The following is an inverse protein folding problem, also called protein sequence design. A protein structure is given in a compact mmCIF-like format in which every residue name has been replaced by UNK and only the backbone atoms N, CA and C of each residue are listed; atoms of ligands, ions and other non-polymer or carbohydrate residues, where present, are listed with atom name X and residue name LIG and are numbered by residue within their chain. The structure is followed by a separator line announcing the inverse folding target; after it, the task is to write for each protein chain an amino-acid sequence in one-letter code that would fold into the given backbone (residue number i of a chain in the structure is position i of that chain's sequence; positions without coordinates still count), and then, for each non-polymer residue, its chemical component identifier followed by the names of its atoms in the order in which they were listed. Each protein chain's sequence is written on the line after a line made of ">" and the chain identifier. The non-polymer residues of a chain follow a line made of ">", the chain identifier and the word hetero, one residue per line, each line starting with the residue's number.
data_IF_045691622970
#
_entry.id   IF_045691622970
#
_cell.length_a   1.000
_cell.length_b   1.000
_cell.length_c   1.000
_cell.angle_alpha   90.00
_cell.angle_beta   90.00
_cell.angle_gamma   90.00
#
_symmetry.space_group_name_H-M   'P 1'
#
loop_
_entity.id
_entity.type
_entity.pdbx_description
1 polymer ?
#
# COMPACT_ATOMS: atom_id res chain seq x y z
N UNK A 1 32.44 -32.24 -33.99
CA UNK A 1 33.57 -31.40 -34.16
C UNK A 1 33.74 -30.77 -34.84
N UNK A 2 34.11 -29.11 -34.76
CA UNK A 2 34.85 -28.37 -35.12
C UNK A 2 34.85 -27.32 -34.58
N UNK A 3 35.58 -26.61 -33.71
CA UNK A 3 35.74 -25.36 -32.71
C UNK A 3 36.03 -24.32 -33.96
N UNK A 4 35.63 -23.29 -33.44
CA UNK A 4 35.89 -21.97 -34.18
C UNK A 4 35.83 -20.41 -32.76
N UNK A 5 36.77 -20.40 -32.28
CA UNK A 5 36.75 -19.52 -31.59
C UNK A 5 37.27 -18.09 -32.27
N UNK A 6 36.73 -16.77 -31.99
CA UNK A 6 36.47 -16.17 -32.48
C UNK A 6 37.24 -14.85 -31.58
N UNK A 7 38.54 -14.37 -31.75
CA UNK A 7 39.44 -13.42 -30.93
C UNK A 7 38.93 -12.09 -31.61
N UNK A 8 38.88 -11.04 -31.14
CA UNK A 8 38.37 -9.59 -31.42
C UNK A 8 39.98 -8.97 -31.13
N UNK A 9 40.42 -8.25 -31.90
CA UNK A 9 41.84 -7.24 -32.19
C UNK A 9 40.93 -5.94 -31.94
N UNK A 10 41.81 -5.03 -31.25
CA UNK A 10 41.29 -3.39 -30.68
C UNK A 10 41.78 -2.77 -32.47
N UNK A 11 41.12 -1.80 -32.77
CA UNK A 11 41.74 -0.88 -33.75
C UNK A 11 41.17 0.46 -33.04
N UNK A 12 42.68 1.01 -32.34
CA UNK A 12 43.09 2.44 -32.58
C UNK A 12 43.01 3.06 -33.61
N UNK A 13 42.07 4.20 -33.00
CA UNK A 13 41.78 5.40 -33.98
C UNK A 13 41.93 6.67 -33.55
N UNK A 14 42.83 6.90 -33.64
CA UNK A 14 43.79 8.33 -33.48
C UNK A 14 42.63 9.77 -34.10
N UNK A 15 42.10 10.86 -33.34
CA UNK A 15 41.54 12.12 -33.64
C UNK A 15 42.21 13.11 -33.00
N UNK A 16 42.20 13.74 -34.42
CA UNK A 16 43.14 15.16 -34.05
C UNK A 16 42.22 16.39 -33.77
N UNK A 17 42.87 16.74 -32.47
CA UNK A 17 42.16 18.26 -31.89
C UNK A 17 42.65 19.67 -33.08
N UNK A 18 41.26 19.82 -33.02
CA UNK A 18 41.16 21.66 -33.90
C UNK A 18 40.93 22.17 -32.46
N UNK A 19 41.36 22.98 -31.70
CA UNK A 19 40.88 23.93 -31.17
C UNK A 19 40.61 24.95 -32.20
N UNK A 20 39.51 25.77 -31.67
CA UNK A 20 38.88 26.97 -32.24
C UNK A 20 38.48 27.36 -30.75
N UNK A 21 38.46 28.74 -30.51
CA UNK A 21 38.39 29.07 -29.33
C UNK A 21 37.04 30.19 -29.56
N UNK A 22 35.90 30.10 -28.76
CA UNK A 22 35.06 31.00 -28.71
C UNK A 22 34.41 30.98 -27.19
N UNK A 23 35.19 32.32 -26.70
CA UNK A 23 34.94 32.52 -25.11
C UNK A 23 33.26 33.20 -25.54
N UNK A 24 32.55 31.84 -24.85
CA UNK A 24 31.34 32.19 -24.72
C UNK A 24 30.97 31.98 -22.96
N UNK A 25 30.80 33.57 -22.21
CA UNK A 25 30.36 33.39 -20.85
C UNK A 25 29.05 32.11 -20.46
N UNK A 26 29.30 31.34 -19.59
CA UNK A 26 28.71 30.12 -19.35
C UNK A 26 27.32 31.27 -18.16
N UNK A 27 26.48 31.03 -18.92
CA UNK A 27 25.13 30.84 -18.06
C UNK A 27 25.76 30.36 -17.48
N UNK A 28 25.49 30.70 -15.84
CA UNK A 28 24.91 29.91 -14.72
C UNK A 28 23.95 28.99 -14.39
N UNK A 29 23.94 27.88 -14.78
CA UNK A 29 22.47 27.18 -14.68
C UNK A 29 21.48 27.71 -13.38
N UNK A 30 20.52 27.93 -13.50
CA UNK A 30 19.47 28.35 -12.81
C UNK A 30 19.52 27.44 -11.58
N UNK A 31 20.26 27.85 -10.58
CA UNK A 31 19.78 26.89 -8.88
C UNK A 31 17.98 26.76 -8.51
N UNK A 32 18.39 25.44 -9.41
CA UNK A 32 16.89 25.07 -8.47
C UNK A 32 16.78 25.17 -7.21
N UNK A 33 15.82 26.31 -6.76
CA UNK A 33 15.80 26.76 -5.22
C UNK A 33 14.78 25.58 -4.46
N UNK A 34 15.10 24.14 -4.50
CA UNK A 34 14.97 22.93 -3.84
C UNK A 34 14.58 24.38 -2.76
N UNK A 35 12.74 24.36 -2.62
CA UNK A 35 12.18 24.24 -1.09
C UNK A 35 13.01 23.78 0.12
N UNK A 36 13.30 24.08 1.07
CA UNK A 36 13.91 22.53 1.86
C UNK A 36 12.25 22.38 2.15
N UNK A 37 12.53 21.04 2.60
CA UNK A 37 11.48 20.39 3.44
C UNK A 37 11.31 21.03 4.66
N UNK A 38 10.48 22.29 4.36
CA UNK A 38 9.91 22.28 5.70
C UNK A 38 9.09 20.63 6.52
N UNK A 39 10.57 20.96 7.54
CA UNK A 39 10.14 19.24 8.54
C UNK A 39 8.87 19.09 8.49
N UNK A 40 8.74 17.92 7.27
CA UNK A 40 7.10 17.63 7.32
C UNK A 40 6.88 16.67 8.69
N UNK A 41 6.59 17.21 9.62
CA UNK A 41 6.40 16.50 11.28
C UNK A 41 6.21 15.19 10.49
N UNK A 42 6.90 14.27 11.00
CA UNK A 42 6.85 12.91 10.54
C UNK A 42 5.43 12.70 10.55
N UNK A 43 4.83 11.87 9.75
CA UNK A 43 3.35 11.98 10.11
C UNK A 43 2.76 11.47 11.02
N UNK A 44 2.67 11.62 12.27
CA UNK A 44 2.42 11.34 13.86
C UNK A 44 1.65 9.40 13.33
N UNK A 45 2.57 8.68 14.21
CA UNK A 45 2.37 7.69 13.49
C UNK A 45 0.67 7.42 14.96
N UNK A 46 -0.17 7.52 14.05
CA UNK A 46 -1.57 7.56 15.06
C UNK A 46 -1.45 6.26 15.85
N UNK A 47 -1.30 7.10 17.27
CA UNK A 47 -1.18 6.50 18.48
C UNK A 47 -2.48 5.45 18.85
N UNK A 48 -2.11 3.91 18.89
CA UNK A 48 -2.41 2.93 19.09
C UNK A 48 -2.54 2.45 20.59
N UNK A 49 -3.69 1.72 21.26
CA UNK A 49 -3.94 1.75 22.52
C UNK A 49 -3.72 -0.44 22.29
N UNK A 50 -3.37 -0.59 20.69
CA UNK A 50 -3.07 -2.07 20.68
C UNK A 50 -1.96 -2.84 20.84
N UNK A 51 -1.10 -3.44 20.43
CA UNK A 51 0.52 -4.07 20.60
C UNK A 51 0.10 -5.68 20.11
N UNK A 52 0.76 -5.79 18.96
CA UNK A 52 1.26 -7.17 18.71
C UNK A 52 1.96 -7.67 18.82
N UNK A 53 1.62 -8.98 19.85
CA UNK A 53 2.98 -9.49 20.75
C UNK A 53 3.43 -11.14 20.53
N UNK A 54 4.58 -11.18 20.24
CA UNK A 54 4.45 -12.79 19.75
C UNK A 54 5.61 -13.34 21.21
N UNK A 55 4.91 -14.48 21.94
CA UNK A 55 5.71 -15.55 22.62
C UNK A 55 6.52 -16.31 22.05
N UNK A 56 7.81 -16.73 23.00
CA UNK A 56 8.40 -17.68 23.00
C UNK A 56 7.77 -18.74 23.06
N UNK A 57 8.19 -19.98 22.15
CA UNK A 57 7.18 -21.17 22.41
C UNK A 57 7.58 -22.17 23.34
N UNK A 58 8.64 -21.76 24.14
CA UNK A 58 9.00 -22.72 25.59
C UNK A 58 8.52 -22.45 27.13
N UNK A 59 7.47 -21.35 27.05
CA UNK A 59 6.81 -20.42 27.89
C UNK A 59 5.50 -20.68 28.20
N UNK A 60 4.76 -20.17 29.52
CA UNK A 60 3.75 -20.33 29.61
C UNK A 60 2.46 -19.60 28.98
N UNK A 61 3.40 -18.33 28.68
CA UNK A 61 2.25 -17.14 27.77
C UNK A 61 2.69 -18.10 25.98
N UNK A 62 3.03 -18.88 25.51
CA UNK A 62 2.62 -19.78 24.12
C UNK A 62 1.38 -20.13 24.22
N UNK A 63 0.85 -20.70 25.22
CA UNK A 63 -0.34 -21.37 25.33
C UNK A 63 -1.50 -20.85 25.98
N UNK A 64 -1.24 -20.41 27.19
CA UNK A 64 -1.73 -20.29 28.21
C UNK A 64 -1.71 -18.10 28.22
N UNK A 65 -3.67 -18.26 28.14
CA UNK A 65 -3.97 -16.41 27.99
C UNK A 65 -3.63 -15.68 28.81
N UNK A 66 -4.20 -16.69 30.36
CA UNK A 66 -3.47 -15.59 31.47
C UNK A 66 -2.06 -15.04 31.93
N UNK A 67 -1.42 -16.60 30.96
CA UNK A 67 -0.05 -15.97 31.00
C UNK A 67 0.66 -14.42 30.25
N UNK A 68 -0.19 -14.41 28.92
CA UNK A 68 0.47 -13.77 28.28
C UNK A 68 -0.47 -12.32 28.83
N UNK A 69 -1.53 -11.87 28.93
CA UNK A 69 -2.02 -11.25 29.93
C UNK A 69 -1.15 -10.77 31.17
N UNK A 70 -0.61 -11.61 32.00
CA UNK A 70 0.13 -10.81 33.21
C UNK A 70 1.70 -10.33 32.53
N UNK A 71 2.16 -11.29 31.83
CA UNK A 71 3.27 -10.21 31.07
C UNK A 71 3.45 -8.95 30.84
N UNK A 72 1.94 -8.58 29.88
CA UNK A 72 1.52 -7.14 29.10
C UNK A 72 1.31 -6.33 30.49
N UNK A 73 0.40 -7.08 31.19
CA UNK A 73 -0.25 -6.39 32.72
C UNK A 73 0.71 -5.56 33.76
N UNK A 74 2.15 -6.81 33.97
CA UNK A 74 3.31 -6.30 34.70
C UNK A 74 3.94 -4.91 33.78
N UNK A 75 4.38 -5.35 32.45
CA UNK A 75 4.60 -3.95 32.01
C UNK A 75 3.82 -3.00 32.09
N UNK A 76 2.76 -2.82 31.79
CA UNK A 76 1.84 -1.47 31.90
C UNK A 76 1.93 -1.02 33.37
N UNK A 77 1.97 -1.93 34.22
CA UNK A 77 2.11 -1.67 35.98
C UNK A 77 3.85 -1.19 36.12
N UNK A 78 4.89 -1.47 35.67
CA UNK A 78 6.29 -0.95 35.78
C UNK A 78 5.92 0.63 35.04
N UNK A 79 5.83 0.91 34.00
CA UNK A 79 5.70 1.91 33.16
C UNK A 79 4.70 3.33 34.60
N UNK A 80 3.66 2.56 34.66
CA UNK A 80 2.39 2.86 35.58
C UNK A 80 3.59 3.48 36.72
N UNK A 81 4.12 2.96 37.80
CA UNK A 81 4.96 3.14 38.77
C UNK A 81 6.30 4.16 38.16
N UNK A 82 6.61 4.32 37.16
CA UNK A 82 7.82 5.03 37.05
C UNK A 82 7.81 6.52 36.48
N UNK A 83 5.93 6.51 36.09
CA UNK A 83 5.69 7.82 35.66
C UNK A 83 4.69 8.63 37.09
N UNK A 84 4.63 8.24 38.26
CA UNK A 84 3.95 8.38 39.20
C UNK A 84 2.65 8.17 39.13
N UNK A 85 2.32 8.04 40.47
CA UNK A 85 0.88 6.51 41.26
C UNK A 85 -0.55 7.36 40.41
N UNK A 86 -0.89 8.83 39.54
CA UNK A 86 -1.84 9.20 38.99
C UNK A 86 -1.56 9.41 37.44
N UNK A 87 -0.97 8.08 36.88
CA UNK A 87 -0.26 8.58 35.43
C UNK A 87 -1.97 7.78 34.76
N UNK A 88 -2.61 7.50 33.19
CA UNK A 88 -2.79 6.74 32.55
C UNK A 88 -3.01 5.40 32.77
N UNK A 89 -1.19 5.26 32.76
CA UNK A 89 -0.70 4.33 32.59
C UNK A 89 -1.04 3.40 33.56
N UNK A 90 -1.25 3.60 34.92
CA UNK A 90 -1.13 2.96 36.33
C UNK A 90 -2.80 2.22 35.88
N UNK A 91 -3.67 2.65 35.81
CA UNK A 91 -4.79 2.29 35.24
C UNK A 91 -5.07 1.51 34.33
N UNK A 92 -4.35 1.46 33.49
CA UNK A 92 -4.76 0.54 31.84
C UNK A 92 -4.29 -0.63 32.34
N UNK A 93 -5.57 -1.71 31.50
CA UNK A 93 -5.65 -2.64 31.88
C UNK A 93 -5.31 -3.46 30.43
N UNK A 94 -5.05 -4.63 30.29
CA UNK A 94 -4.63 -5.66 28.85
C UNK A 94 -5.57 -6.53 28.72
N UNK A 95 -6.34 -6.82 27.54
CA UNK A 95 -7.25 -7.12 27.09
C UNK A 95 -6.38 -8.01 25.78
N UNK A 96 -6.99 -9.28 25.95
CA UNK A 96 -6.73 -10.27 24.79
C UNK A 96 -7.80 -10.11 24.11
N UNK A 97 -7.52 -9.70 22.68
CA UNK A 97 -8.21 -9.57 21.43
C UNK A 97 -8.67 -10.79 20.58
N UNK A 98 -7.21 -11.45 20.05
CA UNK A 98 -7.21 -12.64 19.04
C UNK A 98 -5.85 -12.83 18.83
N UNK A 99 -5.95 -14.16 18.16
CA UNK A 99 -4.56 -14.55 17.68
C UNK A 99 -4.59 -14.14 16.62
N UNK A 100 -3.20 -14.15 15.51
CA UNK A 100 -3.09 -13.38 14.02
C UNK A 100 -2.66 -14.49 13.68
N UNK A 101 -2.68 -14.69 12.15
CA UNK A 101 -2.53 -15.32 11.36
C UNK A 101 -0.97 -15.64 11.18
N UNK A 102 -0.04 -14.99 12.00
CA UNK A 102 0.91 -14.78 11.97
C UNK A 102 1.86 -15.39 12.78
N UNK A 103 1.13 -15.56 13.79
CA UNK A 103 1.50 -16.79 15.36
C UNK A 103 1.36 -16.42 16.37
N UNK A 104 1.49 -14.39 16.36
CA UNK A 104 1.48 -13.45 17.33
C UNK A 104 -0.09 -13.21 17.97
N UNK A 105 -0.19 -12.58 19.00
CA UNK A 105 -1.53 -12.29 19.82
C UNK A 105 -1.42 -10.97 19.87
N UNK A 106 -2.44 -10.48 19.59
CA UNK A 106 -3.45 -8.98 19.55
C UNK A 106 -4.00 -8.20 21.29
N UNK A 107 -3.05 -7.68 21.81
CA UNK A 107 -3.73 -6.83 22.82
C UNK A 107 -4.09 -5.83 22.64
N UNK A 108 -4.91 -5.11 23.51
CA UNK A 108 -5.29 -4.06 23.68
C UNK A 108 -5.76 -3.53 24.91
N UNK A 109 -5.23 -2.44 24.90
CA UNK A 109 -5.12 -1.65 26.24
C UNK A 109 -6.27 -0.75 26.61
N UNK A 110 -6.88 -1.11 27.78
CA UNK A 110 -8.33 -0.27 28.01
C UNK A 110 -8.37 1.24 28.08
N UNK A 111 -7.62 2.14 28.34
CA UNK A 111 -6.79 3.32 28.78
C UNK A 111 -5.83 3.75 27.17
N UNK A 112 -6.21 4.97 26.83
CA UNK A 112 -5.13 5.50 26.10
C UNK A 112 -3.90 5.90 26.62
N UNK A 113 -3.03 5.47 26.33
CA UNK A 113 -1.23 5.93 27.10
C UNK A 113 -0.85 6.86 25.90
N UNK A 114 -0.31 7.93 26.16
CA UNK A 114 0.58 8.57 25.34
C UNK A 114 1.83 8.26 24.27
N UNK A 115 1.78 8.41 23.69
CA UNK A 115 2.78 7.41 22.36
C UNK A 115 4.52 7.48 22.98
N UNK A 116 4.91 7.91 23.98
CA UNK A 116 6.01 7.93 24.80
C UNK A 116 5.68 6.79 26.16
N UNK A 117 4.50 6.34 26.51
CA UNK A 117 4.38 5.42 27.41
C UNK A 117 3.83 4.08 26.89
N UNK A 118 3.74 3.72 25.71
CA UNK A 118 3.38 3.13 24.70
C UNK A 118 4.96 2.42 24.16
N UNK A 119 5.91 3.31 23.79
CA UNK A 119 6.98 2.94 23.44
C UNK A 119 7.22 2.31 25.01
N UNK A 120 7.22 2.91 25.90
CA UNK A 120 8.12 2.64 27.30
C UNK A 120 7.74 1.04 27.48
N UNK A 121 6.16 0.77 27.59
CA UNK A 121 5.73 -0.79 27.52
C UNK A 121 6.14 -1.46 26.67
N UNK A 122 6.46 -1.47 25.20
CA UNK A 122 7.54 -1.98 24.57
C UNK A 122 8.88 -2.01 24.67
N UNK A 123 9.42 -1.55 25.53
CA UNK A 123 10.73 -1.53 25.44
C UNK A 123 10.53 -2.52 27.09
N UNK A 124 9.73 -2.77 27.84
CA UNK A 124 9.31 -3.33 28.95
C UNK A 124 9.29 -4.93 28.78
N UNK A 125 8.27 -4.89 27.21
CA UNK A 125 8.32 -6.19 26.88
C UNK A 125 8.98 -6.90 26.23
N UNK A 126 9.47 -6.57 26.12
CA UNK A 126 11.25 -7.05 24.85
C UNK A 126 12.09 -7.03 25.87
N UNK A 127 12.16 -6.72 26.98
CA UNK A 127 12.89 -7.26 28.04
C UNK A 127 12.25 -8.61 28.90
N UNK A 128 10.81 -8.37 28.71
CA UNK A 128 10.57 -9.91 29.76
C UNK A 128 10.97 -11.29 28.70
N UNK A 129 11.23 -12.30 29.78
CA UNK A 129 11.97 -13.21 28.93
C UNK A 129 11.16 -14.33 28.19
N UNK A 130 9.70 -14.45 28.46
CA UNK A 130 8.63 -14.94 28.12
C UNK A 130 8.24 -14.21 26.38
N UNK A 131 8.43 -13.12 26.16
CA UNK A 131 7.78 -12.42 25.19
C UNK A 131 9.36 -12.64 23.93
N UNK A 132 9.46 -13.17 23.01
CA UNK A 132 10.02 -13.03 21.37
C UNK A 132 10.31 -12.23 20.69
N UNK A 133 9.13 -11.01 21.01
CA UNK A 133 9.01 -9.91 19.83
C UNK A 133 7.37 -9.22 20.25
N UNK A 134 7.34 -7.69 19.80
CA UNK A 134 6.49 -6.72 20.10
C UNK A 134 6.72 -5.73 19.46
N UNK A 135 5.09 -5.06 18.85
CA UNK A 135 5.08 -3.80 18.15
C UNK A 135 3.89 -3.29 18.73
N UNK A 136 3.97 -2.10 18.21
CA UNK A 136 2.38 -1.16 18.54
C UNK A 136 1.92 -1.32 16.70
N UNK A 137 0.65 -2.15 17.13
CA UNK A 137 -0.26 -1.87 16.34
C UNK A 137 -0.40 -1.14 15.32
N UNK A 138 -0.11 -0.27 14.52
CA UNK A 138 0.03 0.85 13.72
C UNK A 138 -1.45 0.95 12.83
N UNK A 139 -1.48 2.47 12.07
CA UNK A 139 -2.58 2.06 11.55
C UNK A 139 -1.58 2.43 9.23
N UNK A 140 -2.05 1.93 8.76
CA UNK A 140 -1.28 2.03 7.67
C UNK A 140 -2.58 2.94 6.35
N UNK A 141 -2.49 3.60 5.26
CA UNK A 141 -2.97 4.39 4.89
C UNK A 141 -3.01 4.25 3.15
N UNK A 142 -4.36 4.61 2.50
CA UNK A 142 -4.23 4.89 1.02
C UNK A 142 -2.92 5.37 0.81
N UNK A 143 -2.35 4.87 -0.33
CA UNK A 143 -1.23 5.75 -1.08
C UNK A 143 -2.19 6.98 -2.33
N UNK A 144 -2.81 7.94 -1.68
CA UNK A 144 -3.69 9.00 -2.74
C UNK A 144 -3.29 9.13 -3.78
N UNK A 145 -4.03 9.46 -4.85
CA UNK A 145 -4.47 9.20 -5.97
C UNK A 145 -4.72 11.36 -6.53
N UNK A 146 -3.64 12.31 -7.20
CA UNK A 146 -4.26 13.36 -7.14
C UNK A 146 -4.56 13.60 -8.33
N UNK A 147 -6.35 14.13 -8.70
CA UNK A 147 -6.86 14.48 -9.96
C UNK A 147 -6.53 15.18 -10.80
N UNK A 148 -7.10 15.14 -11.93
CA UNK A 148 -7.05 15.86 -13.10
C UNK A 148 -7.06 15.74 -14.44
N UNK A 149 -7.00 16.97 -15.66
CA UNK A 149 -7.74 16.53 -16.58
C UNK A 149 -7.18 16.43 -18.02
N UNK A 150 -7.55 16.00 -19.20
CA UNK A 150 -6.80 15.12 -20.65
C UNK A 150 -6.01 15.72 -21.46
N UNK A 151 -5.89 14.74 -22.36
CA UNK A 151 -5.18 15.19 -23.50
C UNK A 151 -4.47 14.36 -24.30
N UNK A 152 -4.34 14.16 -25.74
CA UNK A 152 -4.60 13.34 -26.78
C UNK A 152 -3.49 12.78 -27.33
N UNK A 153 -3.70 11.53 -28.12
CA UNK A 153 -3.27 11.01 -29.64
C UNK A 153 -2.08 10.28 -29.72
N UNK A 154 -2.68 8.66 -30.07
CA UNK A 154 -1.17 7.46 -30.77
C UNK A 154 -2.11 6.48 -31.33
N UNK A 155 -1.58 5.68 -32.29
CA UNK A 155 -2.14 4.96 -33.31
C UNK A 155 -1.90 2.99 -33.27
N UNK A 156 -2.20 2.05 -33.65
CA UNK A 156 -2.63 1.32 -33.00
C UNK A 156 -1.48 -0.59 -32.86
N UNK A 157 -1.82 -0.96 -32.24
CA UNK A 157 -1.91 -2.92 -31.83
C UNK A 157 -3.65 -2.88 -31.14
N UNK A 158 -3.27 -4.07 -30.30
CA UNK A 158 -4.55 -4.36 -30.03
C UNK A 158 -5.27 -2.83 -28.79
N UNK A 159 -6.24 -2.37 -30.09
CA UNK A 159 -6.79 -0.95 -29.49
C UNK A 159 -7.84 -1.39 -28.59
N UNK A 160 -7.73 -1.47 -27.27
CA UNK A 160 -9.32 -1.65 -26.98
C UNK A 160 -10.47 -0.84 -27.70
N UNK A 161 -11.43 -1.03 -27.47
CA UNK A 161 -13.05 -0.69 -27.82
C UNK A 161 -13.54 0.42 -27.00
N UNK A 162 -12.92 0.28 -25.94
CA UNK A 162 -13.25 1.18 -24.17
C UNK A 162 -13.24 2.82 -24.77
N UNK A 163 -14.15 3.53 -24.69
CA UNK A 163 -14.42 4.66 -25.35
C UNK A 163 -13.69 5.70 -24.75
N UNK A 164 -12.78 5.52 -23.68
CA UNK A 164 -12.39 6.49 -22.81
C UNK A 164 -11.03 5.79 -22.78
N UNK A 165 -10.34 4.70 -23.41
CA UNK A 165 -9.01 4.59 -23.43
C UNK A 165 -8.02 4.74 -24.28
N UNK A 166 -8.44 5.43 -25.61
CA UNK A 166 -7.65 6.69 -26.19
C UNK A 166 -7.32 7.95 -25.62
N UNK A 167 -8.43 8.53 -25.23
CA UNK A 167 -8.55 9.79 -24.04
C UNK A 167 -7.61 9.98 -23.48
N UNK A 168 -7.56 8.91 -22.28
CA UNK A 168 -7.40 9.09 -20.83
C UNK A 168 -6.15 8.26 -20.84
N UNK A 169 -6.11 6.90 -21.15
CA UNK A 169 -5.20 5.80 -20.67
C UNK A 169 -3.81 6.19 -21.51
N UNK A 170 -2.89 6.81 -21.56
CA UNK A 170 -1.76 6.69 -21.89
C UNK A 170 -0.83 6.49 -21.14
N UNK A 171 -1.15 6.30 -20.07
CA UNK A 171 -0.05 4.61 -18.97
C UNK A 171 -0.24 3.36 -19.73
N UNK A 172 -1.50 3.11 -20.33
CA UNK A 172 -0.97 1.50 -20.96
C UNK A 172 -0.15 1.81 -22.21
N UNK A 173 -0.33 2.37 -23.20
CA UNK A 173 0.44 2.88 -24.71
C UNK A 173 1.18 3.93 -24.94
N UNK A 174 1.15 5.12 -23.74
CA UNK A 174 2.50 6.02 -24.02
C UNK A 174 3.60 5.39 -24.74
N UNK A 175 4.59 6.05 -25.71
CA UNK A 175 5.57 5.40 -25.84
C UNK A 175 7.23 5.63 -24.97
N UNK A 176 6.35 6.67 -24.05
CA UNK A 176 8.38 7.28 -23.31
C UNK A 176 7.63 7.03 -21.68
N UNK A 177 6.15 7.19 -20.95
CA UNK A 177 5.67 7.03 -19.96
C UNK A 177 5.11 5.75 -19.96
N UNK A 178 4.39 5.09 -20.85
CA UNK A 178 3.37 3.86 -20.41
C UNK A 178 4.02 2.74 -20.62
N UNK A 179 3.41 1.74 -20.14
CA UNK A 179 3.93 -0.05 -20.28
C UNK A 179 3.77 -0.61 -21.74
N UNK A 180 3.77 -0.01 -22.37
CA UNK A 180 3.11 -0.70 -24.06
C UNK A 180 2.35 -1.87 -23.35
N UNK A 181 1.30 -1.86 -22.73
CA UNK A 181 0.46 -2.95 -22.58
C UNK A 181 -0.06 -3.59 -23.77
N UNK A 182 -0.32 -2.65 -25.13
CA UNK A 182 -0.68 -3.36 -26.50
C UNK A 182 -0.14 -4.61 -26.85
N UNK A 183 1.02 -4.08 -26.65
CA UNK A 183 2.02 -5.11 -27.07
C UNK A 183 2.38 -6.78 -25.88
N UNK A 184 1.74 -6.08 -24.93
CA UNK A 184 1.67 -7.41 -23.67
C UNK A 184 0.52 -8.20 -23.64
N UNK A 185 -0.46 -7.62 -24.45
CA UNK A 185 -1.42 -8.01 -24.47
C UNK A 185 -1.69 -9.16 -25.70
N UNK A 186 -1.04 -8.95 -26.52
CA UNK A 186 -0.95 -10.12 -27.77
C UNK A 186 -0.21 -11.22 -27.12
N UNK A 187 0.89 -11.11 -26.18
CA UNK A 187 1.55 -12.27 -25.19
C UNK A 187 0.77 -12.30 -24.09
N UNK A 188 -0.34 -12.01 -23.45
CA UNK A 188 -0.92 -12.12 -22.11
C UNK A 188 -1.73 -11.45 -21.95
N UNK A 189 -2.86 -11.36 -21.20
CA UNK A 189 -4.14 -11.01 -20.73
C UNK A 189 -4.29 -11.25 -19.08
N UNK A 190 -3.40 -12.14 -18.66
CA UNK A 190 -3.73 -12.52 -17.18
C UNK A 190 -4.80 -13.56 -16.90
N UNK A 191 -4.94 -14.09 -17.69
CA UNK A 191 -6.37 -15.49 -17.90
C UNK A 191 -5.55 -16.39 -16.79
N UNK A 192 -6.66 -16.83 -15.63
CA UNK A 192 -6.48 -17.34 -15.03
C UNK A 192 -5.46 -16.93 -13.64
N UNK A 193 -5.53 -16.10 -13.14
CA UNK A 193 -4.74 -14.80 -12.47
C UNK A 193 -5.61 -14.54 -11.35
N UNK A 194 -5.71 -14.62 -9.85
CA UNK A 194 -6.53 -13.89 -9.32
C UNK A 194 -5.17 -12.81 -8.61
N UNK A 195 -5.60 -11.66 -8.58
CA UNK A 195 -5.03 -10.42 -8.01
C UNK A 195 -6.07 -9.86 -7.00
N UNK A 196 -5.37 -10.03 -5.81
CA UNK A 196 -6.36 -9.72 -4.41
C UNK A 196 -5.70 -8.43 -4.17
N UNK A 197 -6.27 -7.17 -3.90
CA UNK A 197 -6.19 -5.85 -3.50
C UNK A 197 -6.93 -5.36 -2.21
N UNK A 198 -5.47 -5.50 -1.67
CA UNK A 198 -5.95 -4.65 -0.20
C UNK A 198 -5.89 -3.77 -0.27
N UNK A 199 -7.39 -2.53 0.47
CA UNK A 199 -7.06 -1.47 0.24
C UNK A 199 -8.67 -0.69 0.85
N UNK A 200 -9.45 -0.22 0.14
CA UNK A 200 -10.56 0.51 1.19
C UNK A 200 -11.79 -0.66 0.88
N UNK A 201 -11.52 -1.51 -0.26
CA UNK A 201 -12.58 -2.15 -0.78
C UNK A 201 -13.17 -1.79 -1.78
N UNK A 202 -14.13 -2.07 -2.37
CA UNK A 202 -14.90 -1.78 -3.88
C UNK A 202 -16.27 -1.63 -3.60
N UNK A 203 -16.50 -0.84 -4.97
CA UNK A 203 -18.02 -0.72 -5.16
C UNK A 203 -17.85 -2.01 -6.26
N UNK A 204 -19.02 -2.68 -5.99
CA UNK A 204 -18.77 -3.92 -7.06
C UNK A 204 -20.34 -3.95 -7.95
N UNK A 205 -20.85 -2.58 -8.14
CA UNK A 205 -21.96 -2.04 -8.85
C UNK A 205 -21.43 -1.52 -9.95
N UNK A 206 -20.38 -0.78 -10.09
CA UNK A 206 -19.44 0.02 -11.24
C UNK A 206 -19.78 -1.27 -12.22
N UNK A 207 -19.91 -0.79 -13.11
CA UNK A 207 -20.54 -0.91 -14.82
C UNK A 207 -19.61 -1.85 -15.35
N UNK A 208 -17.82 -1.51 -15.42
CA UNK A 208 -16.96 -1.88 -15.78
C UNK A 208 -16.33 -3.05 -15.25
N UNK A 209 -16.75 -3.54 -14.17
CA UNK A 209 -16.33 -5.02 -13.43
C UNK A 209 -17.06 -6.00 -13.60
N UNK A 210 -17.86 -5.99 -14.52
CA UNK A 210 -18.78 -6.94 -14.47
C UNK A 210 -17.88 -8.49 -15.39
N UNK A 211 -18.00 -9.64 -13.93
CA UNK A 211 -17.29 -10.88 -14.64
C UNK A 211 -16.29 -11.06 -13.85
N UNK A 212 -15.09 -9.87 -13.83
CA UNK A 212 -14.13 -9.70 -12.94
C UNK A 212 -13.72 -9.87 -11.65
N UNK A 213 -14.94 -10.26 -10.57
CA UNK A 213 -14.74 -9.43 -9.32
C UNK A 213 -15.10 -11.26 -8.21
N UNK A 214 -14.26 -11.48 -7.71
CA UNK A 214 -14.87 -12.34 -6.70
C UNK A 214 -15.89 -11.68 -5.43
N UNK A 215 -16.38 -12.60 -4.32
CA UNK A 215 -16.41 -11.79 -3.33
C UNK A 215 -15.89 -11.15 -2.07
N UNK A 216 -14.59 -11.55 -2.35
CA UNK A 216 -13.50 -11.10 -1.37
C UNK A 216 -14.15 -10.96 0.10
N UNK A 217 -13.63 -10.04 1.12
CA UNK A 217 -13.76 -10.06 2.66
C UNK A 217 -13.17 -8.92 3.18
N UNK A 218 -13.80 -8.55 4.33
CA UNK A 218 -14.25 -7.17 4.99
C UNK A 218 -13.19 -7.49 6.23
N UNK A 219 -11.52 -7.39 6.76
CA UNK A 219 -10.82 -7.73 7.95
C UNK A 219 -11.30 -6.31 8.62
N UNK A 220 -11.06 -5.78 8.59
CA UNK A 220 -11.19 -4.36 9.89
C UNK A 220 -11.86 -4.96 10.56
N UNK A 221 -11.12 -4.62 11.95
CA UNK A 221 -11.64 -5.46 13.35
C UNK A 221 -12.21 -3.89 14.26
N UNK A 222 -12.56 -2.81 13.38
CA UNK A 222 -12.88 -1.35 13.90
C UNK A 222 -14.45 -1.28 13.76
N UNK A 223 -15.56 -0.77 14.16
CA UNK A 223 -16.08 -0.56 13.74
C UNK A 223 -16.64 1.50 13.41
N UNK A 224 -15.68 1.67 14.04
CA UNK A 224 -15.51 3.32 13.32
C UNK A 224 -14.43 3.30 12.77
N UNK A 225 -13.25 2.30 12.28
CA UNK A 225 -12.53 2.84 10.97
C UNK A 225 -13.22 2.05 9.87
N UNK A 226 -13.94 0.96 10.02
CA UNK A 226 -14.79 0.14 9.05
C UNK A 226 -15.93 1.07 8.47
N UNK A 227 -16.81 1.56 9.34
CA UNK A 227 -17.94 2.14 9.37
C UNK A 227 -19.12 1.35 9.15
N UNK A 228 -18.91 -0.20 9.50
CA UNK A 228 -19.92 -0.97 9.98
C UNK A 228 -20.43 -1.08 11.15
N UNK A 229 -21.40 -1.88 11.32
CA UNK A 229 -22.17 -1.56 13.01
C UNK A 229 -21.39 -2.12 13.97
N UNK A 230 -20.58 -3.18 14.05
CA UNK A 230 -19.64 -4.20 14.89
C UNK A 230 -18.10 -4.20 14.31
N UNK A 231 -17.76 -4.70 15.09
CA UNK A 231 -16.09 -4.82 14.90
C UNK A 231 -16.23 -6.34 14.56
N UNK A 232 -16.87 -6.96 14.21
CA UNK A 232 -16.68 -8.36 13.44
C UNK A 232 -16.29 -8.22 12.11
N UNK A 233 -15.33 -9.17 11.67
CA UNK A 233 -14.69 -9.28 10.28
C UNK A 233 -16.25 -10.14 9.53
N UNK A 234 -16.45 -9.41 7.80
CA UNK A 234 -17.66 -10.46 7.18
C UNK A 234 -16.58 -10.39 6.09
N UNK A 235 -17.78 -11.52 5.38
CA UNK A 235 -17.79 -11.83 3.60
C UNK A 235 -18.06 -10.54 3.09
N UNK A 236 -17.46 -10.39 2.06
CA UNK A 236 -17.67 -9.03 0.99
C UNK A 236 -16.79 -7.91 1.34
N UNK A 237 -16.56 -6.97 0.69
CA UNK A 237 -14.97 -5.98 0.62
C UNK A 237 -15.75 -4.38 0.24
N UNK A 238 -17.15 -4.77 -0.06
CA UNK A 238 -17.87 -3.13 -0.16
C UNK A 238 -17.10 -2.28 0.50
N UNK A 239 -16.87 -0.99 0.13
CA UNK A 239 -16.07 -0.15 -0.16
C UNK A 239 -17.39 0.87 1.15
N UNK A 240 -17.42 1.43 2.36
CA UNK A 240 -18.10 2.11 3.22
C UNK A 240 -17.57 3.50 2.95
N UNK A 241 -16.44 3.70 2.69
CA UNK A 241 -15.80 4.90 2.30
C UNK A 241 -15.07 5.22 3.50
N UNK A 242 -13.86 6.51 2.76
CA UNK A 242 -13.13 6.57 4.64
C UNK A 242 -13.28 8.17 4.87
N UNK A 243 -13.67 8.76 4.37
CA UNK A 243 -14.18 10.02 4.59
C UNK A 243 -13.63 10.38 6.25
N UNK A 244 -13.17 11.92 6.30
CA UNK A 244 -12.77 12.60 7.67
C UNK A 244 -13.82 13.73 7.81
N UNK A 245 -14.39 14.15 8.53
CA UNK A 245 -15.89 14.56 9.32
C UNK A 245 -15.12 16.34 9.15
N UNK A 246 -14.30 16.42 9.83
CA UNK A 246 -13.69 17.11 10.32
C UNK A 246 -12.05 17.28 10.95
N UNK A 247 -11.26 18.67 10.48
CA UNK A 247 -10.00 18.57 11.08
C UNK A 247 -9.34 17.56 12.37
N UNK A 248 -8.55 17.18 12.27
CA UNK A 248 -7.64 16.21 13.74
C UNK A 248 -8.77 14.94 13.91
N UNK A 249 -9.33 14.65 13.08
CA UNK A 249 -10.36 13.58 13.61
C UNK A 249 -8.99 12.26 13.70
N UNK A 250 -8.39 12.20 12.45
CA UNK A 250 -7.50 10.74 12.25
C UNK A 250 -6.34 10.57 13.44
N UNK A 251 -5.68 12.04 13.48
CA UNK A 251 -4.36 12.48 13.84
C UNK A 251 -4.22 13.98 14.06
N UNK A 252 -3.48 14.23 15.15
CA UNK A 252 -3.31 15.82 14.84
C UNK A 252 -2.81 16.60 13.92
N UNK A 253 -3.17 17.13 12.69
CA UNK A 253 -3.27 17.92 11.47
C UNK A 253 -3.76 17.17 10.40
N UNK A 254 -4.69 15.74 10.66
CA UNK A 254 -5.12 15.58 9.70
C UNK A 254 -6.31 16.46 9.62
N UNK A 255 -6.43 16.89 8.25
CA UNK A 255 -7.64 17.59 7.48
C UNK A 255 -8.63 16.62 6.85
N UNK A 256 -10.02 17.40 7.00
CA UNK A 256 -11.41 16.95 6.60
C UNK A 256 -11.34 16.62 5.27
N UNK A 257 -11.66 15.47 5.13
CA UNK A 257 -11.68 15.03 3.70
C UNK A 257 -12.88 13.99 3.17
N UNK A 258 -13.38 14.27 1.75
CA UNK A 258 -14.22 13.29 1.05
C UNK A 258 -13.77 11.67 1.09
N UNK A 259 -14.83 10.96 0.65
CA UNK A 259 -14.01 9.44 0.90
C UNK A 259 -13.05 9.43 -0.81
N UNK A 260 -12.43 8.64 -1.06
CA UNK A 260 -11.46 8.05 -2.12
C UNK A 260 -12.16 7.68 -3.47
N UNK A 261 -12.71 6.49 -2.13
CA UNK A 261 -13.03 5.26 -3.34
C UNK A 261 -12.02 4.24 -3.80
N UNK A 262 -10.83 4.40 -3.40
CA UNK A 262 -9.29 4.22 -3.68
C UNK A 262 -9.74 3.16 -4.27
N UNK A 263 -9.80 1.75 -3.74
CA UNK A 263 -9.85 0.25 -3.72
C UNK A 263 -10.51 0.17 -5.12
N UNK A 264 -11.70 0.88 -5.67
CA UNK A 264 -12.29 0.65 -6.53
C UNK A 264 -11.77 1.26 -7.92
N UNK A 265 -10.69 2.40 -7.40
CA UNK A 265 -9.72 2.84 -8.59
C UNK A 265 -8.95 1.87 -8.61
N UNK A 266 -8.13 1.30 -7.82
CA UNK A 266 -7.01 0.56 -7.83
C UNK A 266 -7.34 -0.79 -8.64
N UNK A 267 -8.69 -1.33 -8.54
CA UNK A 267 -8.80 -2.89 -8.77
C UNK A 267 -9.22 -2.12 -10.34
N UNK A 268 -9.75 -1.45 -10.94
CA UNK A 268 -9.88 -0.93 -12.50
C UNK A 268 -8.48 -0.81 -13.28
N UNK A 269 -7.88 0.10 -12.10
CA UNK A 269 -6.31 -0.08 -13.13
C UNK A 269 -5.80 -1.80 -13.54
N UNK A 270 -6.29 -2.75 -12.05
CA UNK A 270 -5.89 -4.16 -13.24
C UNK A 270 -6.21 -4.59 -13.42
N UNK A 271 -8.11 -4.64 -13.38
CA UNK A 271 -8.79 -5.60 -14.67
C UNK A 271 -10.16 -4.82 -14.77
N UNK A 272 -10.24 -3.33 -15.04
CA UNK A 272 -11.31 -3.36 -15.89
C UNK A 272 -11.78 -4.22 -17.09
N UNK A 273 -13.14 -3.96 -17.18
CA UNK A 273 -13.44 -5.08 -18.36
C UNK A 273 -13.37 -4.80 -19.64
N UNK A 274 -12.22 -5.09 -20.17
CA UNK A 274 -11.82 -4.53 -21.64
C UNK A 274 -12.37 -4.94 -22.70
N UNK A 275 -12.29 -4.16 -23.76
CA UNK A 275 -13.43 -4.60 -25.42
C UNK A 275 -14.44 -4.44 -24.67
N UNK A 276 -15.47 -4.16 -23.85
CA UNK A 276 -16.78 -4.22 -23.46
C UNK A 276 -17.50 -2.68 -24.08
N UNK A 277 -17.07 -1.53 -24.88
CA UNK A 277 -17.73 -0.58 -24.72
C UNK A 277 -18.08 0.49 -23.78
N UNK A 278 -17.71 0.26 -22.92
CA UNK A 278 -17.83 1.26 -21.31
C UNK A 278 -16.49 1.22 -20.96
N UNK A 279 -16.58 2.67 -20.61
CA UNK A 279 -15.37 3.27 -19.38
C UNK A 279 -13.94 2.90 -19.81
N UNK A 280 -13.02 2.23 -19.64
CA UNK A 280 -11.69 2.24 -20.25
C UNK A 280 -11.23 0.75 -20.07
N UNK A 281 -9.81 0.28 -19.77
CA UNK A 281 -8.94 -1.17 -20.14
C UNK A 281 -8.06 -0.94 -19.20
N UNK A 282 -8.42 -2.02 -18.48
CA UNK A 282 -7.53 -2.41 -17.06
C UNK A 282 -6.22 -3.47 -17.40
N UNK A 283 -4.95 -3.51 -16.91
CA UNK A 283 -3.77 -3.57 -17.38
C UNK A 283 -4.10 -4.93 -17.51
N UNK A 284 -4.63 -6.07 -16.99
CA UNK A 284 -4.36 -7.44 -16.93
C UNK A 284 -6.19 -8.20 -16.81
N UNK A 285 -6.58 -7.59 -18.58
CA UNK A 285 -7.96 -7.23 -18.48
C UNK A 285 -8.59 -8.24 -18.22
N UNK A 286 -8.05 -10.17 -18.08
CA UNK A 286 -8.82 -11.27 -17.91
C UNK A 286 -8.04 -11.92 -16.79
N UNK A 287 -7.65 -11.44 -15.65
CA UNK A 287 -6.99 -11.79 -14.44
C UNK A 287 -8.78 -11.18 -13.63
N UNK A 288 -9.05 -11.95 -12.46
CA UNK A 288 -9.90 -11.52 -11.43
C UNK A 288 -9.16 -11.08 -10.70
N UNK A 289 -10.09 -10.11 -9.60
CA UNK A 289 -9.72 -9.28 -8.54
C UNK A 289 -10.35 -10.53 -7.55
N UNK A 290 -9.41 -10.36 -6.37
CA UNK A 290 -10.18 -10.70 -4.76
C UNK A 290 -10.20 -9.47 -4.27
N UNK A 291 -11.10 -8.57 -3.99
CA UNK A 291 -10.91 -7.17 -3.10
C UNK A 291 -11.26 -7.88 -1.50
N UNK A 292 -10.28 -7.06 -0.60
CA UNK A 292 -9.72 -7.21 0.53
C UNK A 292 -9.66 -6.19 0.86
N UNK A 293 -10.94 -5.97 1.95
CA UNK A 293 -11.02 -4.58 2.68
C UNK A 293 -10.33 -4.55 3.81
N UNK A 294 -9.34 -3.58 3.66
CA UNK A 294 -8.43 -3.46 5.19
C UNK A 294 -7.79 -1.95 5.60
N UNK A 295 -8.66 -1.35 4.60
CA UNK A 295 -8.74 0.01 4.97
C UNK A 295 -9.94 1.38 5.33
N UNK A 296 -10.30 1.71 5.74
CA UNK A 296 -11.75 2.53 5.92
C UNK A 296 -11.33 3.86 6.79
N UNK A 297 -12.17 4.87 7.16
CA UNK A 297 -11.67 6.03 8.37
C UNK A 297 -10.81 6.27 8.59
N UNK A 298 -9.63 6.56 8.57
CA UNK A 298 -8.25 7.03 8.92
C UNK A 298 -7.36 5.98 8.24
N UNK A 299 -7.45 4.74 7.76
CA UNK A 299 -6.52 4.20 7.04
C UNK A 299 -6.99 2.60 8.08
N UNK A 300 -5.92 1.62 8.26
CA UNK A 300 -5.99 0.42 8.42
C UNK A 300 -4.77 -0.16 9.58
N UNK A 301 -5.34 -0.88 10.27
CA UNK A 301 -4.29 -1.53 11.23
C UNK A 301 -3.82 -2.70 10.91
N UNK A 302 -2.34 -2.29 10.99
CA UNK A 302 -1.09 -3.59 10.77
C UNK A 302 -1.67 -4.84 11.05
N UNK A 303 -1.98 -4.97 12.01
CA UNK A 303 -2.85 -7.25 12.39
C UNK A 303 -3.63 -6.94 11.89
N UNK A 304 -4.96 -6.38 10.91
CA UNK A 304 -5.99 -6.54 9.87
C UNK A 304 -5.26 -6.62 8.50
N UNK A 305 -4.27 -5.89 8.23
CA UNK A 305 -3.38 -5.87 6.63
C UNK A 305 -2.86 -7.31 6.79
N UNK A 306 -1.78 -7.51 8.25
CA UNK A 306 -1.24 -9.06 8.19
C UNK A 306 -2.05 -10.18 8.18
N UNK A 307 -3.30 -10.11 8.53
CA UNK A 307 -4.26 -11.52 8.70
C UNK A 307 -4.82 -11.56 7.35
N UNK A 308 -5.11 -10.23 6.53
CA UNK A 308 -5.42 -9.98 4.92
C UNK A 308 -4.78 -10.96 4.09
N UNK A 309 -3.26 -10.45 4.00
CA UNK A 309 -2.05 -11.34 3.60
C UNK A 309 -2.37 -11.99 3.69
N UNK A 310 -2.06 -12.94 4.78
CA UNK A 310 -1.92 -14.28 5.07
C UNK A 310 -3.48 -14.82 4.84
N UNK A 311 -4.51 -15.17 4.95
CA UNK A 311 -5.75 -15.14 3.93
C UNK A 311 -5.78 -15.02 2.80
N UNK A 312 -5.56 -13.85 2.10
CA UNK A 312 -5.41 -13.49 0.30
C UNK A 312 -4.35 -14.59 -0.22
N UNK A 313 -3.46 -15.17 0.66
CA UNK A 313 -2.63 -16.09 0.09
C UNK A 313 -2.66 -17.27 0.20
N UNK A 314 -3.96 -17.56 0.74
CA UNK A 314 -4.17 -19.16 1.47
C UNK A 314 -4.19 -19.66 2.50
N UNK A 315 -3.42 -18.86 3.44
CA UNK A 315 -2.80 -18.61 4.85
C UNK A 315 -4.35 -19.16 5.57
N UNK A 316 -4.29 -19.62 7.06
CA UNK A 316 -5.56 -19.95 7.91
C UNK A 316 -5.62 -18.89 8.70
N UNK A 317 -6.67 -18.00 9.08
CA UNK A 317 -7.07 -16.93 9.85
C UNK A 317 -7.75 -16.95 10.71
N UNK A 318 -7.27 -17.63 12.16
CA UNK A 318 -9.02 -17.77 13.19
C UNK A 318 -10.09 -16.94 13.08
N UNK A 319 -11.26 -17.43 13.09
CA UNK A 319 -12.21 -16.53 13.19
C UNK A 319 -12.71 -16.09 11.60
N UNK A 320 -12.00 -16.70 10.73
CA UNK A 320 -12.24 -16.46 9.45
C UNK A 320 -12.23 -17.72 8.22
N UNK A 321 -13.33 -17.49 7.42
CA UNK A 321 -13.29 -18.75 6.25
C UNK A 321 -12.26 -18.93 5.36
N UNK A 322 -11.83 -20.35 5.55
CA UNK A 322 -11.23 -20.56 4.06
C UNK A 322 -11.19 -19.42 3.02
N UNK A 323 -10.11 -18.99 2.18
CA UNK A 323 -10.11 -18.80 1.00
C UNK A 323 -10.21 -19.81 0.09
N UNK A 324 -10.98 -19.74 -0.74
CA UNK A 324 -11.47 -20.93 -1.56
C UNK A 324 -10.33 -20.17 -3.24
N UNK A 325 -9.71 -18.93 -3.36
CA UNK A 325 -9.33 -18.45 -4.01
C UNK A 325 -7.79 -17.58 -4.41
N UNK A 326 -6.99 -18.64 -3.53
CA UNK A 326 -5.52 -17.90 -3.28
C UNK A 326 -5.28 -16.86 -4.13
N UNK A 327 -5.11 -16.06 -3.87
CA UNK A 327 -3.93 -15.19 -4.90
C UNK A 327 -2.84 -15.46 -5.45
N UNK A 328 -2.43 -15.73 -6.75
CA UNK A 328 -1.05 -15.41 -7.72
C UNK A 328 -0.38 -14.21 -6.88
N UNK A 329 -0.94 -13.30 -6.78
CA UNK A 329 -0.46 -12.02 -6.89
C UNK A 329 -1.21 -10.58 -5.39
N UNK A 330 -0.73 -10.37 -4.54
CA UNK A 330 -1.62 -9.62 -3.86
C UNK A 330 -0.53 -7.52 -4.30
N UNK A 331 -2.05 -7.15 -4.42
CA UNK A 331 -1.58 -5.67 -4.65
C UNK A 331 -1.67 -4.55 -3.13
N UNK A 332 -0.99 -4.23 -2.64
CA UNK A 332 -0.76 -3.14 -1.42
C UNK A 332 -0.36 -1.35 -2.21
N UNK A 333 -1.63 -1.10 -2.56
CA UNK A 333 -1.43 0.34 -3.03
C UNK A 333 -1.92 1.27 -1.29
N UNK A 334 -0.63 0.75 -0.63
CA UNK A 334 -0.80 1.53 1.10
C UNK A 334 -0.14 1.40 1.44
N UNK A 335 0.61 2.23 2.56
CA UNK A 335 1.71 2.52 3.33
C UNK A 335 1.63 3.14 4.57
N UNK A 336 2.54 3.30 5.02
CA UNK A 336 2.78 4.73 6.54
C UNK A 336 4.30 4.78 6.41
N UNK A 337 4.45 5.85 7.47
CA UNK A 337 6.24 6.35 8.06
C UNK A 337 6.43 5.17 8.97
N UNK A 338 7.90 4.75 8.97
CA UNK A 338 8.67 3.52 9.72
C UNK A 338 8.67 2.63 8.68
N UNK A 339 9.95 1.83 8.86
CA UNK A 339 10.49 0.90 8.41
C UNK A 339 9.61 0.00 8.70
N UNK A 340 9.82 -1.42 7.67
CA UNK A 340 9.06 -2.41 7.82
C UNK A 340 9.22 -3.34 9.15
N UNK A 341 7.81 -3.49 9.62
CA UNK A 341 7.96 -4.15 11.37
C UNK A 341 7.74 -5.78 11.20
N UNK A 342 8.43 -6.31 12.13
CA UNK A 342 8.46 -7.64 11.88
C UNK A 342 7.11 -8.08 11.54
N UNK A 343 5.94 -7.87 11.55
CA UNK A 343 4.59 -8.77 11.70
C UNK A 343 4.32 -8.37 10.24
N UNK A 344 3.88 -7.20 9.73
CA UNK A 344 4.24 -7.27 8.36
C UNK A 344 5.43 -8.34 7.15
N UNK A 345 6.69 -7.85 7.89
CA UNK A 345 7.53 -9.05 7.27
C UNK A 345 7.34 -10.13 7.19
N UNK A 346 7.13 -10.88 8.54
CA UNK A 346 6.39 -12.13 8.68
C UNK A 346 5.17 -12.71 7.75
N UNK A 347 4.13 -11.91 7.62
CA UNK A 347 3.17 -12.03 6.32
C UNK A 347 3.42 -12.12 5.23
N UNK A 348 3.75 -11.39 4.56
CA UNK A 348 4.75 -11.22 3.57
C UNK A 348 5.34 -12.33 3.47
N UNK A 349 6.49 -12.76 4.04
CA UNK A 349 7.49 -13.92 4.20
C UNK A 349 6.61 -15.32 3.71
N UNK A 350 5.15 -15.43 4.63
CA UNK A 350 4.77 -16.42 4.23
C UNK A 350 3.89 -16.72 2.98
N UNK A 351 3.50 -15.55 2.96
CA UNK A 351 2.52 -15.23 1.38
C UNK A 351 3.33 -15.57 0.13
N UNK A 352 4.45 -15.36 0.00
CA UNK A 352 5.78 -15.31 -0.79
C UNK A 352 6.49 -17.63 -0.74
N UNK A 353 6.25 -17.79 0.27
CA UNK A 353 6.72 -18.93 0.89
C UNK A 353 4.83 -19.65 -0.04
N UNK A 354 4.21 -19.47 0.04
CA UNK A 354 2.97 -20.07 -0.33
C UNK A 354 2.68 -19.60 -2.00
N UNK A 355 3.67 -19.10 -2.45
CA UNK A 355 3.78 -18.70 -3.99
C UNK A 355 3.06 -17.74 -4.60
N UNK A 356 2.79 -16.81 -4.11
CA UNK A 356 2.38 -15.41 -3.76
C UNK A 356 3.20 -14.34 -4.20
N UNK A 357 3.07 -13.61 -5.22
CA UNK A 357 4.16 -12.24 -5.25
C UNK A 357 3.35 -11.21 -4.59
N UNK A 358 3.97 -10.41 -4.00
CA UNK A 358 3.38 -9.42 -3.42
C UNK A 358 4.37 -8.15 -4.06
N UNK A 359 3.06 -6.95 -4.14
CA UNK A 359 3.28 -5.72 -4.86
C UNK A 359 3.00 -4.88 -3.95
N UNK A 360 3.65 -3.83 -3.96
CA UNK A 360 3.52 -2.42 -2.55
C UNK A 360 3.97 -1.13 -3.44
N UNK A 361 3.18 -0.14 -3.37
CA UNK A 361 3.38 1.01 -3.46
C UNK A 361 4.78 1.78 -2.57
N UNK A 362 5.58 2.20 -3.41
CA UNK A 362 7.02 2.70 -2.81
C UNK A 362 6.68 3.54 -1.70
N UNK A 363 5.25 4.53 -1.92
CA UNK A 363 4.67 5.82 -0.73
C UNK A 363 4.67 6.84 -1.61
N UNK A 364 4.19 8.13 -1.20
CA UNK A 364 4.04 9.03 -2.04
C UNK A 364 4.37 11.10 -1.04
N UNK A 365 5.35 11.00 -0.03
CA UNK A 365 5.96 11.50 0.39
C UNK A 365 6.94 12.30 -0.40
N UNK A 366 7.72 11.86 -1.18
CA UNK A 366 9.20 12.07 -1.84
C UNK A 366 10.55 12.51 -1.07
N UNK A 367 10.10 11.08 -0.78
CA UNK A 367 11.46 10.68 0.40
C UNK A 367 11.72 9.19 0.58
N UNK A 368 12.58 8.67 1.49
CA UNK A 368 13.46 7.57 1.08
C UNK A 368 12.24 6.42 1.27
N UNK A 369 11.72 5.14 0.41
CA UNK A 369 11.52 4.45 0.79
C UNK A 369 11.80 3.37 1.89
N UNK A 370 12.97 3.39 2.25
CA UNK A 370 13.60 2.60 3.48
C UNK A 370 13.08 2.81 4.41
N UNK A 371 12.17 4.22 4.75
CA UNK A 371 11.46 4.60 5.59
C UNK A 371 10.24 4.45 5.66
N UNK A 372 9.70 3.93 4.86
CA UNK A 372 8.18 3.35 4.77
C UNK A 372 7.93 1.70 5.06
N UNK A 373 7.11 1.73 5.60
CA UNK A 373 5.68 0.25 5.56
C UNK A 373 4.82 0.47 4.80
N UNK A 374 4.79 -0.90 4.02
CA UNK A 374 5.84 -2.00 3.19
C UNK A 374 6.73 -1.78 2.73
N UNK A 375 7.16 -0.60 1.82
CA UNK A 375 7.87 -0.55 0.88
C UNK A 375 8.86 -0.88 1.00
N UNK A 376 9.65 -0.95 2.54
CA UNK A 376 10.95 -1.48 2.86
C UNK A 376 10.87 -2.54 3.46
N UNK A 377 9.92 -3.40 3.54
CA UNK A 377 9.77 -4.93 3.58
C UNK A 377 11.04 -5.42 2.36
N UNK A 378 11.28 -6.61 3.10
CA UNK A 378 12.11 -7.79 1.94
C UNK A 378 10.93 -8.90 1.52
N UNK A 379 11.35 -9.02 0.07
CA UNK A 379 10.18 -10.11 -0.24
C UNK A 379 9.51 -9.51 -1.28
N UNK A 380 9.01 -7.96 -1.45
CA UNK A 380 8.35 -7.17 -2.12
C UNK A 380 9.07 -6.74 -3.15
N UNK A 381 7.90 -6.41 -4.20
CA UNK A 381 8.22 -5.66 -5.43
C UNK A 381 7.20 -4.27 -5.26
N UNK A 382 8.53 -3.32 -5.02
CA UNK A 382 8.28 -1.74 -4.30
C UNK A 382 8.00 -1.07 -5.74
N UNK A 383 7.26 -0.32 -6.02
CA UNK A 383 6.82 0.47 -6.49
C UNK A 383 6.82 1.91 -6.98
N UNK A 384 7.85 2.46 -7.53
CA UNK A 384 7.84 3.68 -7.48
C UNK A 384 6.75 4.49 -8.77
N UNK A 385 6.40 5.68 -8.89
CA UNK A 385 5.78 6.41 -9.79
C UNK A 385 6.42 7.65 -10.87
N UNK A 386 6.38 6.92 -11.60
CA UNK A 386 7.01 8.38 -13.01
C UNK A 386 5.73 9.24 -13.69
N UNK A 387 5.98 10.30 -14.16
CA UNK A 387 5.04 11.02 -15.11
C UNK A 387 4.98 10.52 -16.54
N UNK A 388 3.94 11.12 -17.22
CA UNK A 388 3.70 10.97 -18.83
C UNK A 388 5.48 10.73 -19.75
N UNK A 389 6.23 11.81 -19.41
CA UNK A 389 7.73 11.90 -19.87
C UNK A 389 8.69 10.89 -19.25
N UNK A 390 8.29 9.88 -18.56
CA UNK A 390 9.09 8.44 -18.07
C UNK A 390 10.09 9.35 -16.56
N UNK A 391 10.10 10.75 -16.17
CA UNK A 391 10.71 11.25 -15.01
C UNK A 391 9.90 10.87 -13.92
N UNK A 392 10.83 10.69 -12.91
CA UNK A 392 9.68 10.85 -11.44
C UNK A 392 9.09 11.42 -11.35
N UNK A 393 7.74 11.30 -10.44
CA UNK A 393 6.70 12.36 -9.92
C UNK A 393 6.90 12.95 -8.70
N UNK A 394 6.47 14.13 -9.11
CA UNK A 394 6.75 14.72 -7.27
C UNK A 394 6.85 14.45 -6.36
N UNK A 395 5.79 13.43 -5.87
CA UNK A 395 5.52 12.41 -4.93
C UNK A 395 5.92 11.55 -4.69
N UNK A 396 6.38 11.12 -5.95
CA UNK A 396 7.14 9.56 -5.49
C UNK A 396 8.01 9.31 -4.43
N UNK A 397 7.67 8.27 -3.98
CA UNK A 397 8.94 7.53 -2.61
C UNK A 397 10.04 7.43 -3.74
N UNK A 398 11.47 6.98 -3.09
CA UNK A 398 12.95 6.81 -4.11
C UNK A 398 13.71 5.56 -3.44
N UNK A 399 15.02 5.12 -3.53
CA UNK A 399 15.79 4.95 -2.79
C UNK A 399 16.28 3.47 -3.55
N UNK A 400 17.40 3.13 -2.88
CA UNK A 400 17.13 1.22 -3.06
C UNK A 400 16.55 0.34 -2.64
N UNK A 401 14.78 0.67 -2.42
CA UNK A 401 14.35 -0.14 -1.59
C UNK A 401 13.17 -0.03 -3.09
N UNK A 402 12.97 0.77 -3.70
CA UNK A 402 12.33 0.61 -4.64
C UNK A 402 12.87 -0.58 -6.20
N UNK A 403 12.29 -1.33 -6.70
CA UNK A 403 12.89 -2.14 -7.39
C UNK A 403 12.17 -2.13 -9.19
N UNK A 404 11.48 -1.49 -8.97
CA UNK A 404 10.64 -0.74 -10.52
C UNK A 404 10.11 0.58 -9.95
N UNK A 405 9.82 1.50 -11.31
CA UNK A 405 8.89 2.53 -11.13
C UNK A 405 7.45 2.18 -12.45
N UNK A 406 6.26 2.49 -11.91
CA UNK A 406 5.07 2.43 -13.56
C UNK A 406 4.67 3.84 -13.49
N UNK A 407 3.73 4.18 -14.26
CA UNK A 407 3.18 5.20 -14.93
C UNK A 407 2.19 5.61 -13.29
N UNK A 408 2.80 6.99 -12.52
CA UNK A 408 1.75 7.00 -11.87
C UNK A 408 0.83 8.54 -12.06
N UNK A 409 1.37 9.31 -12.88
CA UNK A 409 1.29 10.61 -13.23
C UNK A 409 1.48 11.58 -12.09
N UNK A 410 1.27 12.75 -12.48
CA UNK A 410 1.39 13.55 -11.54
C UNK A 410 1.09 15.39 -11.78
N UNK A 411 0.18 15.17 -13.34
CA UNK A 411 -0.84 15.68 -14.01
C UNK A 411 -0.02 17.52 -13.76
N UNK A 412 -0.91 18.22 -13.83
CA UNK A 412 -0.60 19.61 -13.68
C UNK A 412 0.59 20.16 -12.60
N UNK A 413 0.82 19.39 -11.34
CA UNK A 413 1.95 20.02 -10.86
C UNK A 413 3.03 19.34 -11.05
N UNK A 414 3.50 18.56 -12.22
CA UNK A 414 4.83 17.95 -12.97
C UNK A 414 4.48 18.98 -14.04
N UNK A 415 3.66 19.55 -14.61
CA UNK A 415 3.70 20.21 -15.75
C UNK A 415 2.59 19.60 -16.94
N UNK A 416 2.08 18.46 -16.55
CA UNK A 416 1.77 17.55 -17.46
C UNK A 416 0.29 17.55 -17.06
N UNK A 417 -0.72 18.21 -17.71
CA UNK A 417 -2.01 18.72 -17.06
C UNK A 417 -2.82 17.15 -17.52
N UNK A 418 -2.43 16.73 -18.49
CA UNK A 418 -2.92 15.47 -19.35
C UNK A 418 -2.28 13.86 -18.68
N UNK A 419 -1.30 14.23 -18.05
CA UNK A 419 -0.43 13.21 -17.20
C UNK A 419 -1.15 12.56 -15.91
N UNK A 420 -2.60 12.25 -15.77
CA UNK A 420 -3.24 11.51 -14.21
C UNK A 420 -3.75 10.21 -15.52
N UNK A 421 -3.88 9.52 -14.20
CA UNK A 421 -4.00 8.36 -14.41
C UNK A 421 -5.87 8.01 -14.21
N UNK A 422 -6.29 7.40 -14.97
CA UNK A 422 -7.90 7.62 -15.36
C UNK A 422 -8.02 5.84 -14.96
N UNK A 423 -9.20 5.45 -14.07
CA UNK A 423 -9.34 4.47 -13.58
C UNK A 423 -11.32 4.42 -13.70
N UNK A 424 -11.91 3.43 -13.72
CA UNK A 424 -13.06 3.20 -13.09
C UNK A 424 -13.02 3.97 -11.46
N UNK A 425 -14.32 4.86 -11.14
CA UNK A 425 -14.15 5.62 -10.04
C UNK A 425 -15.52 6.13 -9.51
N UNK A 426 -15.98 6.57 -8.37
CA UNK A 426 -16.84 7.15 -7.86
C UNK A 426 -16.29 8.63 -7.48
N UNK A 427 -17.35 9.25 -7.37
CA UNK A 427 -17.29 11.07 -6.77
C UNK A 427 -18.50 10.76 -5.55
N UNK A 428 -18.40 11.53 -4.42
CA UNK A 428 -19.23 11.60 -3.56
C UNK A 428 -18.85 11.52 -2.48
N UNK A 429 -19.04 12.78 -1.50
CA UNK A 429 -18.04 12.78 -0.10
C UNK A 429 -18.54 11.21 0.79
N UNK A 430 -19.96 11.37 0.98
CA UNK A 430 -20.12 10.22 1.82
C UNK A 430 -20.88 8.84 1.08
N UNK A 431 -21.61 9.16 0.12
CA UNK A 431 -22.24 8.39 -0.83
C UNK A 431 -21.39 8.53 -2.23
N UNK A 432 -21.43 6.83 -2.60
CA UNK A 432 -20.73 6.44 -4.16
C UNK A 432 -21.82 7.38 -4.94
N UNK A 433 -21.11 8.22 -5.99
CA UNK A 433 -22.31 8.79 -7.17
C UNK A 433 -20.97 7.96 -8.36
N UNK A 434 -21.48 7.09 -8.97
CA UNK A 434 -21.04 6.53 -10.22
C UNK A 434 -20.49 7.82 -11.50
N UNK A 435 -19.05 7.58 -11.29
CA UNK A 435 -18.66 8.87 -11.86
C UNK A 435 -18.62 8.39 -13.67
N UNK A 436 -19.58 8.75 -14.26
CA UNK A 436 -19.69 9.13 -15.65
C UNK A 436 -18.48 9.91 -16.27
N UNK A 437 -17.40 9.43 -16.52
CA UNK A 437 -16.33 9.44 -17.16
C UNK A 437 -16.96 9.74 -18.69
#
# INVERSE_FOLDING_TARGET
>A
VIDKTFRLTPLTGAILMMALGASGTLAAAPKLLVKEPTQSASAGAQFSSRLIVRYKDNTAAATDRSSKLNAVQAAVGRVGASTGARSSAAAAKATYVRKLGIGSDLIKLSSTLTAAQVDKVVVELKNDPSVADVHIDRMLRPVDIKKSVAGTDVSPQLVPNDPLYAQYQWHLSNPTGGINAPAAWDLSQGAGVVVAVLDTGILPGHPDFAGNLLQGYDFITDAEVSRRPTDARVPGALDYGDWEEADNVCYDGSVAQESSWHGTHVSGTVAEATNNGIGMAGVAPKSTILPVRVLGRCGGYTSDIADAIVWASGGTVEGVPANTNPAEVINMSLGGGGACDSATQVAINGAVSRGTTVVVAAGNDGEDAANHSPASCNNTITVGATRINGGITYYSNYGSKVDLSGPGGGGSVDGNPGGYIWQAGYDGATTPNLRQL
#
